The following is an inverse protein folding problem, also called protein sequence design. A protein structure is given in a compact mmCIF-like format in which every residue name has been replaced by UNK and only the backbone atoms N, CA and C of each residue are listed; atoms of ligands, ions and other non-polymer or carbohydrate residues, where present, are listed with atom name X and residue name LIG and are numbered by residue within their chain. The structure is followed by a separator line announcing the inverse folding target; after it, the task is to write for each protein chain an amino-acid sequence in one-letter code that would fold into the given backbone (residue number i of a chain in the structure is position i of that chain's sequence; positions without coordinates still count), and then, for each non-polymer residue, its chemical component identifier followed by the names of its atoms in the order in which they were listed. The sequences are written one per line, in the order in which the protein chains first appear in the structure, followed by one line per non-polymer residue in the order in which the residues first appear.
data_IF_421142412169
#
_entry.id   IF_421142412169
#
_cell.length_a   1.000
_cell.length_b   1.000
_cell.length_c   1.000
_cell.angle_alpha   90.00
_cell.angle_beta   90.00
_cell.angle_gamma   90.00
#
_symmetry.space_group_name_H-M   'P 1'
#
loop_
_entity.id
_entity.type
_entity.pdbx_description
1 polymer ?
#
# COMPACT_ATOMS: atom_id res chain seq x y z
N UNK A 1 9.69 61.81 -24.34
CA UNK A 1 8.62 61.61 -23.05
C UNK A 1 7.24 60.97 -23.72
N UNK A 2 7.45 59.56 -23.66
CA UNK A 2 6.06 58.56 -24.00
C UNK A 2 5.20 58.68 -22.52
N UNK A 3 4.12 58.94 -22.63
CA UNK A 3 2.81 59.04 -21.70
C UNK A 3 2.04 57.46 -22.05
N UNK A 4 2.11 56.63 -20.97
CA UNK A 4 1.88 55.11 -20.78
C UNK A 4 -0.02 55.33 -20.95
N UNK A 5 -0.55 54.49 -21.93
CA UNK A 5 -1.82 54.55 -21.92
C UNK A 5 -1.91 53.54 -21.05
N UNK A 6 -3.05 53.41 -20.14
CA UNK A 6 -3.50 52.75 -19.31
C UNK A 6 -3.72 50.88 -19.40
N UNK A 7 -3.78 50.49 -18.68
CA UNK A 7 -4.11 48.82 -18.33
C UNK A 7 -5.81 49.10 -18.14
N UNK A 8 -6.42 47.73 -18.52
CA UNK A 8 -7.84 48.40 -18.19
C UNK A 8 -8.14 47.79 -16.76
N UNK A 9 -8.81 48.08 -15.62
CA UNK A 9 -9.28 47.99 -14.82
C UNK A 9 -9.13 46.45 -14.22
N UNK A 10 -8.60 45.69 -13.65
CA UNK A 10 -8.21 44.28 -12.92
C UNK A 10 -10.11 43.77 -12.55
N UNK A 11 -10.05 42.53 -13.36
CA UNK A 11 -11.54 42.25 -13.06
C UNK A 11 -11.06 41.45 -11.77
N UNK A 12 -11.04 42.18 -10.53
CA UNK A 12 -11.17 41.70 -9.60
C UNK A 12 -12.63 40.94 -9.26
N UNK A 13 -12.85 39.65 -9.41
CA UNK A 13 -14.05 39.10 -9.35
C UNK A 13 -14.44 37.65 -9.89
N UNK A 14 -13.18 36.40 -10.15
CA UNK A 14 -12.99 35.41 -10.13
C UNK A 14 -11.94 34.73 -9.63
N UNK A 15 -12.05 34.67 -8.34
CA UNK A 15 -11.22 32.95 -7.78
C UNK A 15 -11.74 31.79 -8.39
N UNK A 16 -10.98 31.40 -8.86
CA UNK A 16 -11.23 29.65 -9.35
C UNK A 16 -11.28 28.79 -7.90
N UNK A 17 -12.96 28.65 -7.64
CA UNK A 17 -13.75 27.54 -6.99
C UNK A 17 -13.22 26.50 -7.62
N UNK A 18 -11.37 26.31 -8.24
CA UNK A 18 -11.40 24.33 -8.84
C UNK A 18 -10.69 23.88 -7.83
N UNK A 19 -12.05 23.46 -6.52
CA UNK A 19 -11.88 22.63 -6.00
C UNK A 19 -12.30 21.09 -6.06
N UNK A 20 -11.72 19.84 -5.97
CA UNK A 20 -12.00 18.47 -6.32
C UNK A 20 -13.92 18.07 -5.96
N UNK A 21 -14.38 18.19 -7.16
CA UNK A 21 -16.06 18.17 -6.50
C UNK A 21 -16.45 16.77 -6.01
N UNK A 22 -16.09 16.84 -4.31
CA UNK A 22 -16.66 15.67 -3.92
C UNK A 22 -17.43 14.96 -3.82
N UNK A 23 -18.89 16.06 -3.85
CA UNK A 23 -20.19 15.54 -3.75
C UNK A 23 -20.05 14.98 -5.11
N UNK A 24 -19.87 15.48 -6.19
CA UNK A 24 -20.47 14.82 -7.63
C UNK A 24 -19.80 13.66 -8.06
N UNK A 25 -18.64 13.57 -7.53
CA UNK A 25 -17.87 12.14 -7.69
C UNK A 25 -18.58 11.11 -6.45
N UNK A 26 -18.84 11.63 -5.57
CA UNK A 26 -19.13 10.98 -4.57
C UNK A 26 -21.04 10.05 -5.17
N UNK A 27 -21.54 10.98 -5.56
CA UNK A 27 -23.09 11.13 -6.50
C UNK A 27 -23.05 9.90 -7.37
N UNK A 28 -21.80 10.05 -8.61
CA UNK A 28 -21.92 9.17 -9.74
C UNK A 28 -21.27 7.57 -9.06
N UNK A 29 -19.99 7.98 -8.09
CA UNK A 29 -19.33 6.50 -7.08
C UNK A 29 -20.83 5.72 -6.83
N UNK A 30 -21.77 6.22 -6.12
CA UNK A 30 -22.43 5.72 -5.82
C UNK A 30 -23.71 5.26 -6.39
N UNK A 31 -23.75 5.73 -7.87
CA UNK A 31 -24.34 5.02 -9.02
C UNK A 31 -23.86 3.69 -9.24
N UNK A 32 -22.33 4.22 -9.92
CA UNK A 32 -21.48 2.77 -10.02
C UNK A 32 -21.62 1.46 -9.57
N UNK A 33 -21.07 1.65 -8.32
CA UNK A 33 -21.33 0.23 -6.64
C UNK A 33 -22.85 -0.18 -6.65
N UNK A 34 -23.79 0.94 -6.80
CA UNK A 34 -25.26 -0.10 -7.12
C UNK A 34 -25.52 -0.66 -8.54
N UNK A 35 -24.84 -0.63 -9.63
CA UNK A 35 -25.10 -1.14 -10.87
C UNK A 35 -23.85 -2.21 -10.33
N UNK A 36 -22.52 -2.36 -9.92
CA UNK A 36 -21.73 -3.42 -9.90
C UNK A 36 -22.08 -4.16 -8.88
N UNK A 37 -22.88 -3.63 -7.84
CA UNK A 37 -23.58 -5.13 -6.83
C UNK A 37 -24.48 -5.64 -7.35
N UNK A 38 -25.34 -5.51 -8.14
CA UNK A 38 -26.69 -6.00 -8.78
C UNK A 38 -26.05 -6.86 -9.60
N UNK A 39 -24.53 -6.90 -10.42
CA UNK A 39 -24.71 -7.63 -11.57
C UNK A 39 -22.85 -7.58 -11.96
N UNK A 40 -22.80 -8.31 -10.38
CA UNK A 40 -21.03 -8.43 -9.82
C UNK A 40 -20.51 -9.04 -10.22
N UNK A 41 -21.33 -10.48 -10.63
CA UNK A 41 -20.85 -11.51 -11.23
C UNK A 41 -20.77 -11.00 -13.03
N UNK A 42 -19.37 -11.25 -13.60
CA UNK A 42 -19.13 -10.90 -15.05
C UNK A 42 -19.20 -9.24 -15.26
N UNK A 43 -19.54 -8.44 -14.78
CA UNK A 43 -19.58 -7.36 -14.95
C UNK A 43 -18.45 -6.18 -14.55
N UNK A 44 -17.36 -6.95 -14.25
CA UNK A 44 -16.66 -6.57 -14.05
C UNK A 44 -15.38 -6.94 -14.70
N UNK A 45 -15.64 -8.35 -15.24
CA UNK A 45 -14.89 -8.49 -16.17
C UNK A 45 -14.67 -7.92 -17.71
N UNK A 46 -16.34 -7.13 -17.93
CA UNK A 46 -15.85 -6.34 -19.21
C UNK A 46 -15.35 -5.11 -19.01
N UNK A 47 -15.39 -4.86 -17.37
CA UNK A 47 -15.10 -3.16 -17.50
C UNK A 47 -13.45 -2.99 -18.24
N UNK A 48 -13.38 -1.80 -18.80
CA UNK A 48 -11.80 -1.56 -19.03
C UNK A 48 -10.68 -1.53 -17.78
N UNK A 49 -9.61 -1.87 -17.79
CA UNK A 49 -8.61 -1.76 -16.56
C UNK A 49 -8.35 -0.53 -16.04
N UNK A 50 -8.36 0.37 -16.87
CA UNK A 50 -8.65 1.85 -16.18
C UNK A 50 -9.59 1.59 -15.55
N UNK A 51 -10.95 1.48 -16.15
CA UNK A 51 -11.72 1.94 -15.44
C UNK A 51 -12.00 0.96 -14.03
N UNK A 52 -11.55 0.01 -14.12
CA UNK A 52 -11.05 -0.41 -12.39
C UNK A 52 -10.49 -0.19 -11.75
N UNK A 53 -9.29 0.44 -12.40
CA UNK A 53 -8.06 1.50 -11.39
C UNK A 53 -8.90 2.52 -11.12
N UNK A 54 -9.86 3.40 -11.58
CA UNK A 54 -10.67 4.19 -11.15
C UNK A 54 -11.86 4.11 -9.85
N UNK A 55 -12.55 2.78 -10.11
CA UNK A 55 -13.18 2.47 -9.11
C UNK A 55 -12.30 1.80 -8.39
N UNK A 56 -11.74 1.38 -8.32
CA UNK A 56 -11.02 0.52 -7.33
C UNK A 56 -10.25 2.02 -5.84
N UNK A 57 -9.55 2.87 -6.74
CA UNK A 57 -9.22 4.39 -6.10
C UNK A 57 -10.11 5.10 -5.66
N UNK A 58 -11.52 4.98 -6.18
CA UNK A 58 -12.45 5.61 -5.58
C UNK A 58 -13.33 5.25 -4.21
N UNK A 59 -13.16 3.63 -4.12
CA UNK A 59 -13.91 3.08 -3.55
C UNK A 59 -12.89 2.68 -1.91
N UNK A 60 -11.42 2.66 -2.36
CA UNK A 60 -10.03 2.61 -1.44
C UNK A 60 -10.54 4.29 -0.45
N UNK A 61 -10.70 5.08 -1.14
CA UNK A 61 -10.63 6.38 -0.86
C UNK A 61 -12.15 7.04 -0.02
N UNK A 62 -13.40 6.37 -0.34
CA UNK A 62 -14.25 6.05 0.36
C UNK A 62 -14.28 5.45 1.37
N UNK A 63 -13.96 3.99 1.55
CA UNK A 63 -13.74 3.71 2.73
C UNK A 63 -12.91 4.30 3.79
N UNK A 64 -12.05 5.05 3.46
CA UNK A 64 -11.42 5.57 4.25
C UNK A 64 -11.42 6.94 4.60
N UNK A 65 -12.65 7.48 4.08
CA UNK A 65 -13.29 9.21 4.57
C UNK A 65 -14.22 8.06 5.54
N UNK A 66 -14.95 7.10 5.32
CA UNK A 66 -15.80 6.89 5.95
C UNK A 66 -15.41 6.08 7.41
N UNK A 67 -14.26 6.31 7.33
CA UNK A 67 -13.34 6.06 8.58
C UNK A 67 -13.08 6.74 9.23
N UNK A 68 -12.60 7.82 8.57
CA UNK A 68 -12.43 9.13 9.40
C UNK A 68 -13.31 9.97 9.75
N UNK A 69 -14.49 10.27 9.29
CA UNK A 69 -16.21 10.54 9.43
C UNK A 69 -16.63 9.73 11.11
N UNK A 70 -15.70 8.38 11.47
CA UNK A 70 -16.46 7.94 11.92
C UNK A 70 -17.81 6.96 11.96
N UNK A 71 -18.05 6.69 10.46
CA UNK A 71 -19.32 6.34 10.01
C UNK A 71 -19.16 4.87 10.27
N UNK A 72 -18.13 3.94 9.56
CA UNK A 72 -17.28 2.78 10.14
C UNK A 72 -17.70 1.62 11.00
N UNK A 73 -18.80 0.92 10.20
CA UNK A 73 -18.56 -0.45 11.10
C UNK A 73 -17.46 -1.68 10.65
N UNK A 74 -16.74 -0.91 9.79
CA UNK A 74 -15.75 -1.81 9.21
C UNK A 74 -14.02 -1.47 10.03
N UNK A 75 -13.15 -1.80 10.14
CA UNK A 75 -11.73 -1.84 10.10
C UNK A 75 -10.83 -1.55 8.80
N UNK A 76 -10.79 -0.49 8.82
CA UNK A 76 -10.02 0.08 8.06
C UNK A 76 -8.65 0.78 8.15
N UNK A 77 -7.74 -0.31 7.54
CA UNK A 77 -5.93 0.02 7.85
C UNK A 77 -4.86 -0.26 7.10
N UNK A 78 -5.84 0.00 5.94
CA UNK A 78 -4.16 -0.41 4.54
C UNK A 78 -3.66 1.23 4.36
N UNK A 79 -2.72 1.06 3.48
CA UNK A 79 -2.41 2.35 2.43
C UNK A 79 -3.08 2.97 2.00
N UNK A 80 -3.00 4.37 1.17
CA UNK A 80 -3.73 4.81 -0.05
C UNK A 80 -2.64 4.80 -0.77
N UNK A 81 -1.62 4.77 -0.68
CA UNK A 81 -0.27 5.01 -1.51
C UNK A 81 -0.46 4.27 -2.68
N UNK A 82 -0.75 2.54 -2.94
CA UNK A 82 -1.14 1.66 -4.45
C UNK A 82 -2.00 2.33 -5.15
N UNK A 83 -3.22 2.89 -4.21
CA UNK A 83 -4.53 3.51 -4.89
C UNK A 83 -4.44 5.30 -5.66
N UNK A 84 -3.24 5.66 -5.51
CA UNK A 84 -2.74 6.89 -6.10
C UNK A 84 -3.75 7.99 -5.78
N UNK A 85 -3.70 9.70 -5.91
CA UNK A 85 -4.11 10.61 -5.83
C UNK A 85 -5.48 10.49 -5.50
N UNK A 86 -6.12 10.22 -6.78
CA UNK A 86 -7.80 9.55 -6.20
C UNK A 86 -8.54 9.31 -5.38
N UNK A 87 -7.23 8.49 -4.82
CA UNK A 87 -8.20 7.49 -3.24
C UNK A 87 -8.04 8.60 -1.96
N UNK A 88 -6.61 9.26 -1.95
CA UNK A 88 -5.84 10.60 -1.52
C UNK A 88 -7.01 11.56 -1.44
N UNK A 89 -7.51 12.42 -2.69
CA UNK A 89 -8.32 13.15 -2.72
C UNK A 89 -9.85 12.78 -2.57
N UNK A 90 -10.34 11.69 -2.50
CA UNK A 90 -11.61 11.13 -2.07
C UNK A 90 -11.65 10.53 -0.72
N UNK A 91 -10.66 10.57 -0.41
CA UNK A 91 -10.40 10.42 1.27
C UNK A 91 -10.45 11.53 2.57
N UNK A 92 -10.00 12.40 1.45
CA UNK A 92 -9.60 14.03 2.35
C UNK A 92 -9.50 15.24 1.63
N UNK A 93 -10.16 14.73 0.49
CA UNK A 93 -10.87 16.31 -0.13
C UNK A 93 -12.24 16.93 0.95
N UNK A 94 -12.32 18.58 1.10
CA UNK A 94 -13.41 18.88 2.22
C UNK A 94 -14.54 18.98 1.38
N UNK A 95 -15.23 18.59 2.29
CA UNK A 95 -17.31 18.28 1.97
C UNK A 95 -17.55 19.99 1.80
N UNK A 96 -17.88 20.25 0.32
CA UNK A 96 -18.32 21.82 0.34
C UNK A 96 -19.22 22.19 1.21
N UNK A 97 -18.63 22.74 2.42
CA UNK A 97 -19.93 23.40 3.13
C UNK A 97 -19.07 24.32 3.90
N UNK A 98 -18.93 25.63 3.69
CA UNK A 98 -19.24 26.55 4.89
C UNK A 98 -20.44 27.42 5.59
N UNK A 99 -20.57 25.29 6.20
CA UNK A 99 -22.58 25.49 6.82
C UNK A 99 -22.05 25.25 8.28
N UNK A 100 -22.11 26.21 9.47
CA UNK A 100 -21.99 25.30 10.57
C UNK A 100 -23.61 24.53 10.71
N UNK A 101 -23.08 22.98 11.41
CA UNK A 101 -24.38 21.91 11.26
C UNK A 101 -24.69 21.48 10.22
N UNK A 102 -23.61 20.26 8.92
CA UNK A 102 -24.17 19.74 7.94
C UNK A 102 -23.51 18.68 8.70
N UNK A 103 -24.20 17.39 8.82
CA UNK A 103 -24.25 16.09 9.60
C UNK A 103 -23.30 15.37 8.45
N UNK A 104 -21.49 14.95 8.75
CA UNK A 104 -21.08 14.49 7.82
C UNK A 104 -21.64 13.29 7.30
N UNK A 105 -22.47 12.65 8.07
CA UNK A 105 -23.40 11.13 7.48
C UNK A 105 -24.03 11.04 6.57
N UNK A 106 -24.94 12.52 6.43
CA UNK A 106 -25.96 13.06 4.92
C UNK A 106 -24.85 12.98 3.59
N UNK A 107 -23.57 12.58 3.45
CA UNK A 107 -22.83 12.91 1.96
C UNK A 107 -22.52 11.47 1.54
N UNK A 108 -22.63 10.53 1.93
CA UNK A 108 -22.72 9.15 1.49
C UNK A 108 -23.79 8.11 2.18
N UNK A 109 -24.11 7.98 1.04
CA UNK A 109 -25.86 7.10 1.30
C UNK A 109 -25.71 5.53 1.04
N UNK A 110 -24.49 5.59 0.80
CA UNK A 110 -23.90 3.69 0.14
C UNK A 110 -23.72 3.02 0.99
N UNK A 111 -24.49 1.59 1.39
CA UNK A 111 -23.88 0.53 2.08
C UNK A 111 -22.61 0.43 2.44
N UNK A 112 -22.31 0.35 4.02
CA UNK A 112 -20.04 0.00 3.57
C UNK A 112 -20.38 -0.75 3.00
N UNK A 113 -21.13 -2.35 3.26
CA UNK A 113 -20.71 -3.76 3.11
C UNK A 113 -20.95 -3.84 1.04
N UNK A 114 -21.77 -2.83 0.98
CA UNK A 114 -21.71 -2.68 -0.69
C UNK A 114 -19.73 -2.37 -1.34
N UNK A 115 -19.63 -1.30 -0.76
CA UNK A 115 -18.40 -0.42 -0.95
C UNK A 115 -17.17 -1.59 -0.85
N UNK A 116 -16.77 -2.58 0.46
CA UNK A 116 -16.03 -3.75 0.62
C UNK A 116 -16.35 -4.47 -0.17
N UNK A 117 -17.63 -5.02 -0.96
CA UNK A 117 -17.42 -6.17 -1.85
C UNK A 117 -17.00 -5.42 -2.98
N UNK A 118 -17.53 -4.70 -3.56
CA UNK A 118 -16.69 -3.63 -4.86
C UNK A 118 -15.70 -3.45 -5.13
N UNK A 119 -15.06 -3.19 -3.69
CA UNK A 119 -13.66 -2.57 -3.35
C UNK A 119 -12.64 -4.43 -3.67
N UNK A 120 -12.98 -5.09 -2.86
CA UNK A 120 -12.29 -6.32 -2.85
C UNK A 120 -12.43 -7.18 -4.33
N UNK A 121 -13.65 -7.42 -4.97
CA UNK A 121 -13.98 -7.51 -6.29
C UNK A 121 -12.75 -6.97 -7.22
N UNK A 122 -12.81 -5.40 -7.28
CA UNK A 122 -11.84 -5.04 -8.24
C UNK A 122 -10.63 -5.28 -7.89
N UNK A 123 -10.11 -5.18 -6.63
CA UNK A 123 -8.85 -5.29 -6.13
C UNK A 123 -8.48 -7.28 -6.90
N UNK A 124 -9.02 -8.39 -6.92
CA UNK A 124 -8.77 -9.22 -7.10
C UNK A 124 -9.03 -9.48 -9.26
N UNK A 125 -10.06 -8.64 -9.77
CA UNK A 125 -9.99 -8.55 -10.70
C UNK A 125 -8.94 -7.74 -11.46
N UNK A 126 -8.23 -7.06 -11.10
CA UNK A 126 -7.03 -6.29 -11.13
C UNK A 126 -5.34 -7.14 -11.05
N UNK A 127 -5.80 -8.12 -9.98
CA UNK A 127 -4.35 -8.94 -9.80
C UNK A 127 -4.74 -10.02 -10.72
N UNK A 128 -5.49 -10.51 -11.03
CA UNK A 128 -5.74 -11.17 -12.38
C UNK A 128 -5.44 -10.81 -13.90
N UNK A 129 -6.04 -9.93 -14.26
CA UNK A 129 -5.54 -9.10 -15.42
C UNK A 129 -4.66 -8.71 -15.27
N UNK A 130 -3.71 -7.66 -14.33
CA UNK A 130 -2.57 -7.10 -13.86
C UNK A 130 -1.42 -7.41 -13.44
N UNK A 131 -1.01 -9.09 -13.19
CA UNK A 131 -0.45 -9.57 -12.20
C UNK A 131 1.26 -9.12 -12.32
N UNK A 132 1.15 -8.50 -13.02
CA UNK A 132 3.43 -7.74 -13.07
C UNK A 132 2.68 -6.45 -12.73
N UNK A 133 1.68 -5.49 -11.87
CA UNK A 133 1.48 -4.31 -11.49
C UNK A 133 1.70 -4.65 -10.05
N UNK A 134 3.11 -4.16 -9.77
CA UNK A 134 3.29 -4.37 -7.60
C UNK A 134 2.28 -3.88 -7.15
N UNK A 135 1.72 -2.72 -7.21
CA UNK A 135 0.38 -1.81 -6.56
C UNK A 135 -0.51 -2.48 -6.00
N UNK A 136 -1.10 -3.37 -6.82
CA UNK A 136 -2.37 -4.51 -6.28
C UNK A 136 -1.52 -5.61 -5.68
N UNK A 137 -0.36 -6.07 -5.52
CA UNK A 137 -0.15 -6.96 -4.53
C UNK A 137 0.38 -6.08 -3.28
N UNK A 138 0.60 -5.37 -3.79
CA UNK A 138 1.34 -4.09 -2.22
C UNK A 138 -0.37 -4.09 -1.62
N UNK A 139 -1.42 -3.70 -2.05
CA UNK A 139 -3.08 -3.42 -1.74
C UNK A 139 -3.27 -4.93 -1.01
N UNK A 140 -3.04 -6.14 -1.99
CA UNK A 140 -3.72 -7.53 -1.49
C UNK A 140 -2.79 -7.91 -0.20
N UNK A 141 -1.22 -7.19 -0.29
CA UNK A 141 -0.90 -7.58 1.09
C UNK A 141 -1.29 -6.68 2.59
N UNK A 142 -1.81 -5.42 2.57
CA UNK A 142 -2.13 -4.76 3.23
C UNK A 142 -3.15 -5.24 4.11
N UNK A 143 -4.54 -5.69 2.95
CA UNK A 143 -5.26 -6.32 3.39
C UNK A 143 -5.05 -7.86 4.20
N UNK A 144 -4.42 -8.51 3.59
CA UNK A 144 -4.10 -9.83 3.94
C UNK A 144 -3.69 -9.44 6.02
N UNK A 145 -3.00 -8.44 5.97
CA UNK A 145 -2.21 -8.27 7.32
C UNK A 145 -3.57 -7.35 8.19
N UNK A 146 -4.40 -7.08 7.84
CA UNK A 146 -5.76 -6.35 7.94
C UNK A 146 -6.94 -6.53 7.35
N UNK A 147 -7.18 -7.54 7.56
CA UNK A 147 -8.52 -7.86 6.63
C UNK A 147 -9.86 -6.80 7.09
N UNK A 148 -10.22 -6.26 5.74
CA UNK A 148 -11.63 -5.66 6.21
C UNK A 148 -12.63 -6.34 6.61
N UNK A 149 -13.08 -6.20 7.57
CA UNK A 149 -14.04 -7.23 8.76
C UNK A 149 -14.46 -5.75 9.62
N UNK A 150 -16.14 -6.44 9.82
CA UNK A 150 -16.84 -6.08 10.82
C UNK A 150 -15.84 -5.66 12.43
N UNK A 151 -16.04 -4.72 13.10
CA UNK A 151 -15.40 -4.12 14.35
C UNK A 151 -15.69 -5.37 15.19
N UNK A 152 -17.14 -6.01 15.74
CA UNK A 152 -17.46 -7.10 16.36
C UNK A 152 -17.26 -7.95 16.25
N UNK A 153 -16.52 -8.28 14.92
CA UNK A 153 -15.59 -9.76 14.76
C UNK A 153 -14.28 -10.04 15.16
N UNK A 154 -14.14 -11.07 15.35
CA UNK A 154 -12.37 -11.45 15.63
C UNK A 154 -12.17 -11.47 14.06
N UNK A 155 -10.96 -10.42 13.86
CA UNK A 155 -10.04 -10.44 12.28
C UNK A 155 -9.25 -11.28 12.72
N UNK A 156 -8.76 -12.49 11.59
CA UNK A 156 -7.47 -13.32 11.41
C UNK A 156 -7.05 -13.06 10.14
N UNK A 157 -5.27 -12.59 10.96
CA UNK A 157 -4.65 -11.44 9.80
C UNK A 157 -3.84 -12.80 9.26
N UNK A 158 -3.46 -12.75 7.95
CA UNK A 158 -3.01 -13.90 7.38
C UNK A 158 -1.30 -13.35 6.58
N UNK A 159 -0.79 -13.22 7.77
CA UNK A 159 0.97 -12.99 7.34
C UNK A 159 2.05 -13.81 6.38
N UNK A 160 1.27 -15.25 6.43
CA UNK A 160 1.75 -15.82 5.52
C UNK A 160 1.62 -14.85 4.11
N UNK A 161 0.41 -14.77 3.66
CA UNK A 161 -0.39 -14.59 2.31
C UNK A 161 0.14 -13.27 2.13
N UNK A 162 0.07 -11.93 3.06
CA UNK A 162 0.50 -10.81 3.11
C UNK A 162 2.32 -10.77 2.99
N UNK A 163 2.87 -11.73 3.34
CA UNK A 163 4.56 -11.69 2.72
C UNK A 163 4.65 -12.70 1.34
N UNK A 164 3.94 -13.37 0.84
CA UNK A 164 4.22 -13.59 -0.77
C UNK A 164 3.43 -12.34 -1.32
N UNK A 165 2.60 -11.53 -0.64
CA UNK A 165 2.35 -10.50 -1.77
C UNK A 165 3.33 -9.38 -1.74
N UNK A 166 4.20 -9.20 -0.67
CA UNK A 166 4.59 -7.94 -0.61
C UNK A 166 6.34 -8.02 -1.48
N UNK A 167 6.65 -9.48 -1.66
CA UNK A 167 7.69 -10.18 -2.12
C UNK A 167 7.47 -10.19 -3.65
N UNK A 168 6.34 -10.30 -3.82
CA UNK A 168 5.75 -10.14 -5.44
C UNK A 168 5.81 -8.63 -5.86
N UNK A 169 5.29 -7.71 -5.32
CA UNK A 169 5.54 -6.94 -5.05
C UNK A 169 6.74 -6.19 -5.36
N UNK A 170 7.76 -6.38 -4.48
CA UNK A 170 8.88 -5.92 -4.33
C UNK A 170 9.20 -6.68 -5.51
N UNK A 171 9.75 -7.78 -5.92
CA UNK A 171 10.40 -8.36 -7.01
C UNK A 171 10.40 -7.27 -8.66
N UNK A 172 8.47 -7.17 -8.68
CA UNK A 172 7.98 -6.59 -9.62
C UNK A 172 8.96 -5.28 -9.43
N UNK A 173 8.56 -4.51 -8.76
CA UNK A 173 9.12 -3.23 -8.96
C UNK A 173 10.74 -2.66 -8.96
N UNK A 174 11.52 -3.92 -8.97
CA UNK A 174 12.56 -3.93 -8.72
C UNK A 174 13.47 -4.52 -9.80
N UNK A 175 12.72 -5.15 -10.69
CA UNK A 175 13.07 -6.12 -11.87
C UNK A 175 13.91 -7.31 -11.22
N UNK A 176 13.35 -8.16 -10.22
CA UNK A 176 13.70 -9.47 -9.44
C UNK A 176 14.65 -8.90 -8.89
N UNK A 177 14.68 -7.31 -8.24
CA UNK A 177 15.93 -6.77 -7.29
C UNK A 177 17.40 -7.12 -8.29
N UNK A 178 17.46 -7.04 -9.45
CA UNK A 178 18.43 -6.52 -10.15
C UNK A 178 18.87 -5.20 -10.21
N UNK A 179 17.99 -3.98 -9.89
CA UNK A 179 18.16 -2.76 -9.54
C UNK A 179 19.26 -2.44 -8.22
N UNK A 180 19.89 -1.29 -8.78
CA UNK A 180 20.67 -1.07 -7.07
C UNK A 180 20.15 -0.44 -6.20
N UNK A 181 18.93 0.25 -6.22
CA UNK A 181 18.19 1.11 -5.67
C UNK A 181 16.50 0.65 -4.92
N UNK A 182 17.15 -0.71 -5.37
CA UNK A 182 15.62 -1.69 -4.97
C UNK A 182 15.28 -1.39 -3.38
N UNK A 183 16.04 -1.30 -2.62
CA UNK A 183 15.99 -1.15 -1.27
C UNK A 183 14.88 0.17 -0.98
N UNK A 184 15.02 1.17 -1.63
CA UNK A 184 14.12 2.58 -1.52
C UNK A 184 12.83 2.23 -1.96
N UNK A 185 12.39 0.75 -2.47
CA UNK A 185 11.04 0.68 -3.32
C UNK A 185 10.50 -0.19 -2.54
N UNK A 186 11.05 -1.15 -1.65
CA UNK A 186 10.20 -1.97 -0.69
C UNK A 186 9.82 -1.52 0.53
N UNK A 187 8.54 -1.47 0.54
CA UNK A 187 7.96 -1.24 2.10
C UNK A 187 8.71 -2.44 3.40
N UNK A 188 10.32 -1.95 3.61
CA UNK A 188 11.02 -3.17 4.89
C UNK A 188 9.70 -3.25 6.08
N UNK A 189 9.22 -1.98 6.29
CA UNK A 189 8.46 -1.72 7.42
C UNK A 189 7.01 -3.09 7.78
N UNK A 190 6.26 -3.19 7.06
CA UNK A 190 5.42 -3.96 6.97
C UNK A 190 6.08 -5.46 6.84
N UNK A 191 6.86 -5.24 5.76
CA UNK A 191 7.46 -6.98 6.00
C UNK A 191 7.99 -7.20 6.42
N UNK A 192 9.10 -6.57 7.66
CA UNK A 192 9.72 -6.88 9.19
C UNK A 192 8.50 -7.19 9.63
N UNK A 193 7.29 -6.78 9.98
CA UNK A 193 6.33 -7.11 10.55
C UNK A 193 5.58 -8.12 10.35
N UNK A 194 5.45 -8.62 9.42
CA UNK A 194 4.68 -10.13 9.12
C UNK A 194 5.98 -11.07 9.58
N UNK A 195 7.16 -11.00 8.92
CA UNK A 195 8.36 -11.86 9.39
C UNK A 195 8.12 -11.82 11.14
N UNK A 196 8.79 -11.12 11.68
CA UNK A 196 8.56 -11.40 13.48
C UNK A 196 6.96 -11.89 13.48
N UNK A 197 5.36 -11.61 12.97
CA UNK A 197 4.69 -12.01 13.34
C UNK A 197 4.69 -14.11 13.26
N UNK A 198 5.39 -14.25 12.06
CA UNK A 198 5.69 -15.84 11.24
C UNK A 198 6.71 -15.97 12.48
N UNK A 199 7.63 -15.61 13.58
CA UNK A 199 8.55 -15.80 13.80
C UNK A 199 9.38 -16.22 13.21
N UNK A 200 9.79 -15.68 12.38
CA UNK A 200 11.43 -15.31 11.44
C UNK A 200 11.68 -14.15 11.94
N UNK A 201 12.44 -14.18 12.97
CA UNK A 201 13.20 -13.15 13.30
C UNK A 201 14.27 -12.73 13.08
N UNK A 202 15.27 -13.04 12.61
CA UNK A 202 16.53 -13.18 11.88
C UNK A 202 16.07 -12.25 10.22
N UNK A 203 15.46 -12.99 9.85
CA UNK A 203 15.03 -12.53 8.54
C UNK A 203 14.43 -10.96 8.88
N UNK A 204 13.48 -10.97 9.98
CA UNK A 204 13.08 -9.44 10.10
C UNK A 204 14.56 -8.80 10.07
N UNK A 205 15.00 -8.87 11.11
CA UNK A 205 16.36 -8.12 11.58
C UNK A 205 17.02 -7.62 10.97
N UNK A 206 17.72 -8.58 9.85
CA UNK A 206 18.14 -8.17 8.49
C UNK A 206 17.67 -7.05 7.36
N UNK A 207 15.87 -7.29 7.65
CA UNK A 207 15.62 -5.08 6.97
C UNK A 207 15.45 -4.53 7.70
N UNK A 208 16.40 -4.58 9.09
CA UNK A 208 16.90 -3.63 9.97
C UNK A 208 18.19 -2.59 9.26
N UNK A 209 18.75 -3.28 9.01
CA UNK A 209 19.83 -3.07 7.95
C UNK A 209 19.91 -2.05 7.06
N UNK A 210 18.42 -1.75 6.51
CA UNK A 210 18.48 -1.05 5.34
C UNK A 210 17.68 0.09 5.67
N UNK A 211 17.18 0.17 6.98
CA UNK A 211 16.57 1.39 7.36
C UNK A 211 17.78 2.24 8.36
N UNK A 212 17.13 3.52 8.09
CA UNK A 212 17.99 4.80 9.06
C UNK A 212 18.68 3.94 9.95
N UNK A 213 19.40 4.59 10.53
CA UNK A 213 20.74 4.11 11.18
C UNK A 213 19.80 4.21 13.03
N UNK A 214 19.09 5.23 12.91
CA UNK A 214 18.16 5.32 14.34
C UNK A 214 17.53 4.08 14.49
N UNK A 215 17.07 3.31 13.31
CA UNK A 215 16.25 1.84 13.38
C UNK A 215 16.80 0.89 13.76
N UNK A 216 18.15 0.85 13.66
CA UNK A 216 18.97 -0.67 13.78
C UNK A 216 18.67 -0.61 15.28
N UNK A 217 18.94 0.21 16.44
CA UNK A 217 18.21 0.26 17.23
C UNK A 217 16.98 -1.33 17.90
N UNK A 218 16.07 -1.02 17.08
CA UNK A 218 14.76 -2.19 16.51
C UNK A 218 15.27 -3.20 15.71
N UNK A 219 15.84 -3.30 15.13
CA UNK A 219 16.90 -4.64 14.76
C UNK A 219 16.87 -5.58 15.69
N UNK A 220 18.36 -4.79 16.32
CA UNK A 220 18.85 -5.51 17.61
C UNK A 220 18.12 -6.24 18.55
N UNK A 221 17.19 -5.29 19.10
CA UNK A 221 16.28 -5.88 20.26
C UNK A 221 15.38 -6.95 19.41
N UNK A 222 14.73 -7.03 17.84
CA UNK A 222 14.43 -8.55 17.43
C UNK A 222 15.46 -9.88 17.77
N UNK A 223 16.84 -9.20 17.59
CA UNK A 223 17.82 -10.34 17.62
C UNK A 223 17.88 -10.67 19.10
N UNK A 224 17.66 -10.04 19.75
CA UNK A 224 17.79 -10.63 21.42
C UNK A 224 17.66 -11.53 22.11
N UNK A 225 16.49 -11.96 20.77
CA UNK A 225 15.57 -13.10 21.00
C UNK A 225 16.40 -14.54 20.81
N UNK A 226 17.58 -14.04 19.66
CA UNK A 226 18.41 -15.25 18.77
C UNK A 226 19.76 -14.85 19.10
N UNK A 227 20.58 -14.27 19.98
CA UNK A 227 21.76 -14.24 20.68
C UNK A 227 22.97 -15.04 19.76
N UNK A 228 22.47 -16.15 19.90
CA UNK A 228 23.89 -17.42 20.02
C UNK A 228 24.23 -17.39 17.89
N UNK A 229 23.54 -16.64 17.44
CA UNK A 229 23.89 -17.00 15.65
C UNK A 229 24.92 -15.63 15.32
N UNK A 230 25.19 -14.30 16.13
CA UNK A 230 25.61 -13.35 16.37
C UNK A 230 27.19 -13.16 16.14
N UNK A 231 27.84 -14.01 16.40
CA UNK A 231 29.02 -14.16 17.40
C UNK A 231 30.35 -14.91 15.95
N UNK A 232 29.40 -15.46 14.65
CA UNK A 232 30.45 -16.95 13.55
C UNK A 232 30.27 -15.47 12.76
N UNK A 233 29.50 -14.39 12.33
CA UNK A 233 29.55 -13.69 11.04
C UNK A 233 30.52 -12.34 10.84
N UNK A 234 31.10 -11.83 12.13
CA UNK A 234 32.13 -11.06 12.52
C UNK A 234 33.19 -11.07 11.83
N UNK A 235 33.54 -12.20 11.29
CA UNK A 235 35.12 -12.94 10.80
C UNK A 235 35.11 -12.55 9.22
N UNK A 236 34.20 -12.06 8.31
CA UNK A 236 34.36 -11.92 7.04
C UNK A 236 35.19 -10.68 6.47
N UNK A 237 36.22 -11.09 5.78
CA UNK A 237 37.40 -10.04 5.80
C UNK A 237 36.61 -9.31 4.57
N UNK A 238 35.54 -9.21 4.21
CA UNK A 238 35.03 -8.75 2.88
C UNK A 238 34.01 -7.40 3.60
N UNK A 239 33.82 -7.35 5.23
CA UNK A 239 33.07 -6.48 5.80
C UNK A 239 33.59 -5.73 6.65
N UNK A 240 35.22 -5.51 6.50
CA UNK A 240 36.08 -5.26 7.19
C UNK A 240 36.07 -3.76 7.39
N UNK A 241 35.67 -3.00 7.99
CA UNK A 241 35.21 -1.56 8.65
C UNK A 241 36.07 -0.69 7.84
N UNK A 242 37.37 -1.10 7.37
CA UNK A 242 38.80 -1.02 6.86
C UNK A 242 38.77 -0.07 5.50
N UNK A 243 37.29 -0.95 4.72
CA UNK A 243 37.14 -0.96 3.26
C UNK A 243 36.42 -0.34 3.07
N UNK A 244 36.96 0.88 1.38
CA UNK A 244 36.28 1.74 0.94
C UNK A 244 34.74 1.47 0.60
N UNK A 245 34.14 2.90 1.22
CA UNK A 245 33.05 2.80 1.51
C UNK A 245 32.20 2.35 -0.26
N UNK A 246 32.55 2.78 -1.54
CA UNK A 246 32.08 2.21 -3.00
C UNK A 246 32.02 0.06 -2.69
N UNK A 247 32.93 -0.18 -2.22
CA UNK A 247 33.17 -1.80 -2.06
C UNK A 247 32.57 -2.10 -1.19
N UNK A 248 31.61 -1.50 -0.36
CA UNK A 248 31.23 -1.98 0.91
C UNK A 248 29.78 -1.78 0.74
N UNK A 249 29.47 -0.80 -0.35
CA UNK A 249 27.90 -0.68 -0.66
C UNK A 249 27.58 -1.78 -1.79
N UNK A 250 28.96 -1.59 -2.45
CA UNK A 250 28.66 -3.28 -3.64
C UNK A 250 28.46 -4.69 -3.54
N UNK A 251 29.18 -4.60 -1.80
CA UNK A 251 28.96 -5.96 -1.29
C UNK A 251 27.48 -5.95 -0.69
N UNK A 252 26.92 -4.99 0.20
CA UNK A 252 25.47 -4.72 0.86
C UNK A 252 24.42 -5.20 -0.35
N UNK A 253 24.60 -4.40 -1.51
CA UNK A 253 23.70 -4.56 -2.41
C UNK A 253 23.60 -6.50 -2.72
N UNK A 254 24.54 -7.29 -3.06
CA UNK A 254 24.82 -8.42 -3.05
C UNK A 254 24.40 -9.22 -2.29
N UNK A 255 24.40 -8.80 -0.85
CA UNK A 255 24.11 -9.52 0.35
C UNK A 255 22.73 -9.91 0.15
N UNK A 256 22.00 -8.28 -0.16
CA UNK A 256 20.49 -8.06 0.35
C UNK A 256 19.81 -8.73 -0.70
N UNK A 257 20.39 -8.68 -1.59
CA UNK A 257 19.95 -9.60 -3.47
C UNK A 257 19.79 -10.45 -2.83
N UNK A 258 20.80 -11.37 -2.43
CA UNK A 258 20.47 -12.85 -2.24
C UNK A 258 19.87 -13.08 -1.02
N UNK A 259 19.63 -12.39 -0.13
CA UNK A 259 18.68 -12.72 0.91
C UNK A 259 16.82 -12.55 0.42
N UNK A 260 16.91 -11.40 -0.47
CA UNK A 260 15.53 -11.33 -1.30
C UNK A 260 15.02 -12.31 -1.96
N UNK A 261 16.11 -13.03 -2.65
CA UNK A 261 15.69 -13.84 -3.40
C UNK A 261 15.59 -15.74 -2.74
N UNK A 262 16.51 -15.66 -1.56
CA UNK A 262 16.19 -16.91 -0.72
C UNK A 262 14.78 -16.53 -0.10
N UNK A 263 14.75 -14.99 0.28
CA UNK A 263 13.14 -15.60 0.59
C UNK A 263 11.51 -15.41 0.07
N UNK A 264 12.22 -15.00 -1.36
CA UNK A 264 11.23 -15.39 -2.60
C UNK A 264 11.00 -16.60 -2.74
N UNK A 265 12.60 -17.78 -2.90
CA UNK A 265 12.22 -19.25 -2.35
C UNK A 265 11.44 -19.41 -1.35
N UNK A 266 11.37 -19.13 -0.32
CA UNK A 266 11.12 -19.75 0.71
C UNK A 266 9.66 -19.36 1.06
N UNK A 267 9.13 -18.60 0.53
CA UNK A 267 7.90 -18.61 0.49
C UNK A 267 7.11 -17.98 -1.04
N UNK A 268 7.38 -17.85 -1.49
CA UNK A 268 6.59 -17.78 -3.27
C UNK A 268 6.55 -19.56 -3.48
N UNK A 269 7.69 -20.13 -3.62
CA UNK A 269 8.07 -21.62 -4.66
C UNK A 269 6.68 -22.55 -3.25
N UNK A 270 5.84 -23.05 -3.72
CA UNK A 270 5.76 -24.16 -3.20
C UNK A 270 6.09 -25.59 -2.49
N UNK A 271 5.96 -25.48 -1.16
CA UNK A 271 6.94 -26.75 -0.37
C UNK A 271 6.07 -27.32 -1.45
N UNK A 272 7.60 -28.28 -2.20
CA UNK A 272 7.43 -29.71 -2.90
C UNK A 272 7.02 -30.81 -1.96
N UNK A 273 5.54 -31.33 -1.66
CA UNK A 273 5.05 -31.67 -0.82
C UNK A 273 5.59 -33.17 -1.47
N UNK A 274 6.73 -33.99 -0.81
CA UNK A 274 7.77 -35.02 -0.94
C UNK A 274 6.55 -35.94 -0.15
N UNK A 275 6.10 -36.55 -1.60
CA UNK A 275 5.15 -38.03 -1.40
C UNK A 275 5.92 -38.80 -1.21
N UNK A 276 6.14 -39.36 -0.04
CA UNK A 276 7.15 -40.38 0.39
C UNK A 276 6.40 -41.53 0.31
#
# INVERSE_FOLDING_TARGET
MEAICGLPPSASGASPELGFPIKSVLTLLEAVIKQVVKSIDGVLDWLPVSVLHVVISLTAGLLQRMYALNLCEYRISYDLTPYGDLAILTAFAPSAADLPCGDPAQSVKVPQADVVLVHLACLHALLARCPRDPRWHCAQADISVNPIVLQKLSSAADFKAAVRSYLVAASLATNFFADPEFAEVIDHGSLSYCLVKLGAHVAAAVLYQTFPSDEIAYGLRILHLNVDILTQLIQCPELNASNPVPSKKDMEQRILRSYFRELCRLYLVPERVHYA
#
